data_IF_284188750370
#
_entry.id   IF_284188750370
#
_cell.length_a   1.000
_cell.length_b   1.000
_cell.length_c   1.000
_cell.angle_alpha   90.00
_cell.angle_beta   90.00
_cell.angle_gamma   90.00
#
_symmetry.space_group_name_H-M   'P 1'
#
loop_
_entity.id
_entity.type
_entity.pdbx_description
1 polymer ?
#
# COMPACT_ATOMS: atom_id res chain seq x y z
N UNK A 1 -9.33 1.62 -6.27
CA UNK A 1 -10.67 1.13 -5.54
C UNK A 1 -10.27 0.85 -4.23
N UNK A 2 -9.28 -0.46 -3.79
CA UNK A 2 -10.00 -0.84 -2.73
C UNK A 2 -8.80 -0.09 -1.64
N UNK A 3 -7.56 0.09 -2.23
CA UNK A 3 -6.41 0.80 -1.11
C UNK A 3 -6.80 2.13 -1.15
N UNK A 4 -7.28 2.68 -2.53
CA UNK A 4 -7.69 4.15 -2.77
C UNK A 4 -8.72 4.58 -1.54
N UNK A 5 -9.89 3.94 -1.90
CA UNK A 5 -10.99 3.98 -0.67
C UNK A 5 -10.85 3.35 0.79
N UNK A 6 -9.74 2.84 1.10
CA UNK A 6 -9.48 2.03 2.43
C UNK A 6 -10.69 0.99 2.61
N UNK A 7 -11.26 0.33 1.40
CA UNK A 7 -11.44 -1.03 1.55
C UNK A 7 -10.92 -2.05 2.46
N UNK A 8 -11.51 -3.58 3.06
CA UNK A 8 -10.68 -4.04 3.55
C UNK A 8 -10.68 -5.06 1.79
N UNK A 9 -9.18 -5.52 2.49
CA UNK A 9 -8.94 -6.31 0.87
C UNK A 9 -9.78 -7.57 0.63
N UNK A 10 -10.62 -8.29 2.14
CA UNK A 10 -10.86 -9.56 1.84
C UNK A 10 -12.19 -9.53 0.80
N UNK A 11 -12.74 -7.97 0.11
CA UNK A 11 -13.30 -7.35 -0.75
C UNK A 11 -13.84 -7.64 -2.02
N UNK A 12 -12.18 -7.78 -2.23
CA UNK A 12 -11.58 -8.19 -3.77
C UNK A 12 -11.73 -9.40 -3.93
N UNK A 13 -12.94 -10.53 -3.21
CA UNK A 13 -12.88 -12.04 -3.26
C UNK A 13 -14.30 -12.01 -4.19
N UNK A 14 -14.94 -11.03 -3.86
CA UNK A 14 -16.71 -10.47 -4.26
C UNK A 14 -16.50 -9.97 -5.46
N UNK A 15 -15.65 -8.86 -5.25
CA UNK A 15 -15.58 -7.57 -6.12
C UNK A 15 -15.14 -8.24 -7.79
N UNK A 16 -13.62 -9.46 -7.80
CA UNK A 16 -13.71 -10.20 -8.49
C UNK A 16 -14.77 -11.00 -9.17
N UNK A 17 -15.99 -11.49 -8.29
CA UNK A 17 -17.03 -11.70 -9.10
C UNK A 17 -17.74 -10.90 -9.94
N UNK A 18 -17.77 -10.12 -9.24
CA UNK A 18 -18.84 -8.85 -9.80
C UNK A 18 -18.49 -8.30 -11.02
N UNK A 19 -16.89 -7.63 -10.84
CA UNK A 19 -16.39 -7.65 -12.70
C UNK A 19 -16.90 -7.84 -13.53
N UNK A 20 -16.98 -9.51 -13.83
CA UNK A 20 -17.67 -9.93 -15.11
C UNK A 20 -19.24 -9.66 -14.91
N UNK A 21 -20.05 -9.41 -14.36
CA UNK A 21 -21.42 -9.17 -13.94
C UNK A 21 -21.88 -8.06 -14.39
N UNK A 22 -21.11 -6.78 -14.00
CA UNK A 22 -21.21 -5.52 -14.26
C UNK A 22 -21.13 -5.02 -15.64
N UNK A 23 -20.15 -5.99 -16.27
CA UNK A 23 -19.58 -5.90 -17.59
C UNK A 23 -19.64 -7.08 -18.52
N UNK A 24 -20.82 -7.90 -18.73
CA UNK A 24 -20.93 -8.81 -19.42
C UNK A 24 -20.41 -9.15 -20.43
N UNK A 25 -20.24 -8.08 -21.38
CA UNK A 25 -20.06 -8.00 -23.14
C UNK A 25 -18.61 -7.63 -22.73
N UNK A 26 -17.92 -7.74 -21.87
CA UNK A 26 -16.06 -7.45 -22.42
C UNK A 26 -15.57 -8.80 -21.63
N UNK A 27 -14.60 -9.04 -22.68
CA UNK A 27 -14.02 -10.32 -22.36
C UNK A 27 -12.82 -9.92 -21.50
N UNK A 28 -12.27 -8.62 -21.74
CA UNK A 28 -11.52 -8.33 -20.47
C UNK A 28 -11.84 -8.60 -19.15
N UNK A 29 -13.15 -7.77 -18.63
CA UNK A 29 -13.81 -8.12 -17.29
C UNK A 29 -13.87 -9.42 -16.92
N UNK A 30 -14.18 -10.37 -17.90
CA UNK A 30 -14.85 -12.36 -17.84
C UNK A 30 -13.30 -12.23 -16.97
N UNK A 31 -12.12 -11.86 -17.75
CA UNK A 31 -10.62 -12.37 -17.23
C UNK A 31 -10.19 -11.94 -15.38
N UNK A 32 -10.66 -10.66 -15.57
CA UNK A 32 -10.42 -10.39 -13.90
C UNK A 32 -10.49 -11.59 -13.12
N UNK A 33 -9.21 -11.92 -12.70
CA UNK A 33 -9.16 -12.62 -11.59
C UNK A 33 -8.18 -12.61 -10.46
N UNK A 34 -8.54 -10.78 -10.02
CA UNK A 34 -7.78 -10.77 -8.99
C UNK A 34 -8.67 -11.00 -7.60
N UNK A 35 -8.54 -12.17 -6.98
CA UNK A 35 -8.86 -11.76 -5.31
C UNK A 35 -8.48 -11.25 -4.60
N UNK A 36 -8.32 -11.69 -3.25
CA UNK A 36 -8.08 -11.31 -1.71
C UNK A 36 -6.16 -11.71 -2.15
N UNK A 37 -5.88 -12.45 -2.12
CA UNK A 37 -4.21 -13.24 -2.03
C UNK A 37 -3.63 -12.43 -3.37
N UNK A 38 -4.11 -12.02 -4.71
CA UNK A 38 -3.81 -11.36 -5.43
C UNK A 38 -3.37 -9.67 -5.02
N UNK A 39 -4.59 -9.44 -4.70
CA UNK A 39 -4.20 -8.27 -4.12
C UNK A 39 -3.76 -7.82 -2.90
N UNK A 40 -3.61 -8.51 -1.90
CA UNK A 40 -2.66 -8.52 -1.18
C UNK A 40 -1.20 -8.51 -1.56
N UNK A 41 -1.05 -9.39 -2.37
CA UNK A 41 0.47 -9.48 -2.75
C UNK A 41 0.90 -8.25 -3.58
N UNK A 42 -0.16 -8.23 -4.23
CA UNK A 42 0.34 -6.49 -5.21
C UNK A 42 0.53 -5.43 -4.04
N UNK A 43 -0.15 -5.26 -3.13
CA UNK A 43 -0.63 -4.22 -1.81
C UNK A 43 1.00 -4.05 -1.15
N UNK A 44 1.28 -5.33 -0.60
CA UNK A 44 2.35 -5.92 -0.06
C UNK A 44 3.79 -5.22 -0.83
N UNK A 45 3.78 -5.98 -2.32
CA UNK A 45 5.01 -5.53 -3.30
C UNK A 45 5.20 -3.79 -3.25
N UNK A 46 4.24 -3.31 -3.48
CA UNK A 46 4.09 -1.48 -3.84
C UNK A 46 4.64 -0.92 -2.33
N UNK A 47 3.92 -1.85 -1.12
CA UNK A 47 4.99 -1.09 -0.09
C UNK A 47 6.20 -1.78 0.49
N UNK A 48 6.70 -2.90 0.22
CA UNK A 48 7.91 -3.22 0.18
C UNK A 48 8.67 -2.62 -0.92
N UNK A 49 8.10 -1.38 -2.10
CA UNK A 49 9.19 -1.09 -2.94
C UNK A 49 9.41 0.87 -2.40
N UNK A 50 8.30 0.90 -1.81
CA UNK A 50 8.22 2.35 -1.13
C UNK A 50 9.21 2.11 0.12
N UNK A 51 8.94 1.45 1.02
CA UNK A 51 10.12 0.98 1.84
C UNK A 51 11.81 0.99 1.27
N UNK A 52 11.96 0.60 0.33
CA UNK A 52 13.22 0.60 -0.38
C UNK A 52 13.60 1.52 -0.84
N UNK A 53 12.81 2.28 -1.50
CA UNK A 53 13.14 3.76 -2.12
C UNK A 53 13.62 4.59 -0.60
N UNK A 54 12.88 4.51 0.43
CA UNK A 54 12.96 5.02 1.87
C UNK A 54 14.22 5.11 1.65
N UNK A 55 15.08 3.97 2.51
CA UNK A 55 15.75 3.52 2.86
C UNK A 55 17.34 4.14 2.01
N UNK A 56 17.02 3.75 0.70
CA UNK A 56 17.89 4.56 -0.23
C UNK A 56 18.27 5.90 -0.17
N UNK A 57 17.10 6.67 -0.31
CA UNK A 57 16.88 7.70 0.26
C UNK A 57 17.84 8.65 1.50
N UNK A 58 17.26 7.83 2.66
CA UNK A 58 17.34 8.44 4.51
C UNK A 58 18.73 7.88 4.39
N UNK A 59 18.70 6.31 4.37
CA UNK A 59 19.68 5.23 5.08
C UNK A 59 21.19 5.22 4.39
N UNK A 60 21.05 4.97 2.84
CA UNK A 60 22.71 4.83 2.31
C UNK A 60 23.40 6.38 2.21
N UNK A 61 22.77 7.48 2.20
CA UNK A 61 23.26 8.54 1.71
C UNK A 61 23.30 9.67 3.18
N UNK A 62 23.16 9.23 3.97
CA UNK A 62 23.17 9.67 5.19
C UNK A 62 22.65 11.52 5.30
N UNK A 63 21.15 11.37 4.41
CA UNK A 63 20.64 12.40 4.90
C UNK A 63 19.46 13.11 5.85
N UNK A 64 19.25 14.10 6.04
CA UNK A 64 18.31 14.64 7.14
C UNK A 64 17.06 14.43 7.35
N UNK A 65 16.56 13.55 8.29
CA UNK A 65 15.77 13.12 8.20
C UNK A 65 15.35 13.53 9.54
N UNK A 66 13.21 13.47 9.46
CA UNK A 66 12.83 13.33 11.08
C UNK A 66 12.28 11.48 11.37
N UNK A 67 12.05 10.95 12.16
CA UNK A 67 11.40 9.96 12.75
C UNK A 67 10.45 10.21 13.80
N UNK A 68 9.08 10.21 13.48
CA UNK A 68 8.11 10.12 14.56
C UNK A 68 7.65 8.65 15.17
N UNK A 69 7.04 8.23 15.80
CA UNK A 69 6.49 7.18 16.31
C UNK A 69 5.74 7.01 16.97
N UNK A 70 4.60 6.32 16.90
CA UNK A 70 3.22 6.13 18.35
C UNK A 70 3.44 4.93 18.43
N UNK A 71 2.66 4.60 19.44
CA UNK A 71 2.67 3.07 19.98
C UNK A 71 0.70 3.18 20.40
N UNK A 72 0.52 2.32 19.45
CA UNK A 72 -1.38 2.10 19.74
C UNK A 72 -0.98 0.18 20.33
N UNK A 73 -1.62 0.57 21.29
CA UNK A 73 -2.26 -0.73 22.14
C UNK A 73 -3.94 -0.79 22.35
N UNK A 74 -3.96 -2.27 21.30
CA UNK A 74 -5.66 -2.60 21.94
C UNK A 74 -5.63 -4.04 22.65
N UNK A 75 -6.53 -4.48 23.00
CA UNK A 75 -6.77 -5.53 23.59
C UNK A 75 -5.86 -6.87 23.17
N UNK A 76 -5.88 -7.42 21.55
CA UNK A 76 -5.32 -8.13 21.36
C UNK A 76 -3.94 -7.37 20.40
N UNK A 77 -3.81 -6.53 20.00
CA UNK A 77 -2.68 -6.03 18.80
C UNK A 77 -1.82 -5.01 19.56
N UNK A 78 -0.62 -4.85 19.14
CA UNK A 78 0.34 -4.01 19.51
C UNK A 78 0.54 -3.39 18.21
N UNK A 79 0.66 -2.15 17.91
CA UNK A 79 1.16 -1.13 16.75
C UNK A 79 2.18 -0.13 17.08
N UNK A 80 3.16 -0.26 16.45
CA UNK A 80 4.62 0.39 16.69
C UNK A 80 4.68 1.48 15.34
N UNK A 81 3.31 2.08 14.76
CA UNK A 81 4.49 2.92 13.57
C UNK A 81 5.41 3.84 13.72
N UNK A 82 5.82 3.76 12.64
CA UNK A 82 7.47 4.52 12.51
C UNK A 82 6.90 5.08 10.98
N UNK A 83 6.46 6.90 11.45
CA UNK A 83 7.01 7.59 10.16
C UNK A 83 7.83 9.04 10.25
N UNK A 84 8.80 8.48 8.85
CA UNK A 84 10.20 9.11 8.32
C UNK A 84 9.44 10.85 7.39
N UNK A 85 9.85 11.66 7.79
CA UNK A 85 9.93 12.40 6.83
C UNK A 85 11.36 12.96 6.20
N UNK A 86 11.01 12.84 4.68
CA UNK A 86 12.90 13.48 4.37
C UNK A 86 12.51 14.69 3.03
N UNK A 87 13.60 15.12 2.80
CA UNK A 87 13.28 15.32 1.59
C UNK A 87 13.86 14.66 0.16
N UNK A 88 12.70 14.97 -0.68
CA UNK A 88 12.52 13.61 -2.18
C UNK A 88 13.63 14.73 -2.89
N UNK A 89 14.95 13.96 -2.81
CA UNK A 89 15.83 14.48 -3.75
C UNK A 89 15.68 14.94 -5.68
N UNK A 90 14.30 14.08 -5.47
CA UNK A 90 14.32 14.47 -7.57
C UNK A 90 13.43 15.97 -7.52
N UNK A 91 12.23 16.45 -6.70
CA UNK A 91 11.48 17.22 -6.37
C UNK A 91 11.73 18.67 -5.80
N UNK A 92 13.08 18.01 -4.21
CA UNK A 92 12.81 18.94 -3.55
C UNK A 92 12.17 19.12 -2.61
N UNK A 93 11.14 18.39 -2.88
CA UNK A 93 10.00 18.31 -1.54
C UNK A 93 9.91 17.29 -0.56
N UNK A 94 9.43 18.18 0.58
CA UNK A 94 9.09 17.18 1.78
C UNK A 94 8.40 16.32 1.83
N UNK A 95 8.73 14.74 1.89
CA UNK A 95 7.70 13.94 1.78
C UNK A 95 7.77 12.71 3.07
N UNK A 96 6.47 12.23 3.08
CA UNK A 96 6.82 11.47 4.37
C UNK A 96 6.45 9.81 3.88
#
# INVERSE_FOLDING_TARGET
MVIEHNLPLARNDHYSKLVSRMFPDSEIARQYACGRTKATHIAYSVASHSVDRLKKAVGLKKAPYSLATDGSSDEEDKFFPVLITHVDEETGRITT
#
